data_IF_063603872616
#
_entry.id   IF_063603872616
#
_cell.length_a   1.000
_cell.length_b   1.000
_cell.length_c   1.000
_cell.angle_alpha   90.00
_cell.angle_beta   90.00
_cell.angle_gamma   90.00
#
_symmetry.space_group_name_H-M   'P 1'
#
loop_
_entity.id
_entity.type
_entity.pdbx_description
1 polymer ?
#
# COMPACT_ATOMS: atom_id res chain seq x y z
N UNK A 1 14.60 5.74 22.78
CA UNK A 1 13.88 6.67 23.02
C UNK A 1 12.24 6.44 22.21
N UNK A 2 11.38 6.95 22.97
CA UNK A 2 10.07 6.66 21.87
C UNK A 2 10.06 8.04 20.95
N UNK A 3 9.62 7.69 19.46
CA UNK A 3 9.64 8.77 18.77
C UNK A 3 8.49 9.28 18.61
N UNK A 4 7.35 8.67 18.31
CA UNK A 4 6.38 9.56 17.97
C UNK A 4 5.44 8.14 18.50
N UNK A 5 3.90 8.54 18.90
CA UNK A 5 2.95 8.01 19.35
C UNK A 5 1.47 8.07 18.82
N UNK A 6 1.90 9.01 17.51
CA UNK A 6 0.74 9.07 16.89
C UNK A 6 1.51 9.73 15.15
N UNK A 7 0.99 8.78 14.24
CA UNK A 7 1.08 9.34 12.94
C UNK A 7 -0.40 9.93 12.44
N UNK A 8 -0.32 11.19 11.22
CA UNK A 8 -1.31 11.42 10.37
C UNK A 8 -0.85 11.55 9.32
N UNK A 9 -1.73 10.99 8.47
CA UNK A 9 -1.33 10.65 6.61
C UNK A 9 -2.26 11.31 6.15
N UNK A 10 -2.38 12.57 5.33
CA UNK A 10 -3.02 13.23 4.52
C UNK A 10 -3.34 12.89 3.51
N UNK A 11 -4.45 12.48 2.68
CA UNK A 11 -4.49 11.75 1.65
C UNK A 11 -4.91 12.92 0.37
N UNK A 12 -4.45 13.19 -1.05
CA UNK A 12 -5.00 14.18 -1.73
C UNK A 12 -6.50 14.06 -2.01
N UNK A 13 -6.95 12.87 -1.94
CA UNK A 13 -8.49 12.85 -2.22
C UNK A 13 -9.34 13.39 -0.66
N UNK A 14 -8.60 14.17 -0.03
CA UNK A 14 -9.08 14.50 1.47
C UNK A 14 -9.22 14.21 2.63
N UNK A 15 -9.51 12.38 2.44
CA UNK A 15 -9.15 11.73 3.71
C UNK A 15 -8.45 12.00 4.38
N UNK A 16 -8.13 11.99 5.89
CA UNK A 16 -7.05 11.90 6.52
C UNK A 16 -6.96 10.70 7.85
N UNK A 17 -5.99 9.84 7.64
CA UNK A 17 -5.32 8.45 8.63
C UNK A 17 -4.89 9.05 9.77
N UNK A 18 -5.58 9.28 10.98
CA UNK A 18 -4.75 9.00 12.43
C UNK A 18 -4.10 7.60 12.46
N UNK A 19 -2.86 7.30 12.87
CA UNK A 19 -2.60 6.10 13.62
C UNK A 19 -1.80 6.03 15.13
N UNK A 20 -2.72 5.69 15.47
CA UNK A 20 -2.32 5.95 17.72
C UNK A 20 -1.70 4.70 17.87
N UNK A 21 -0.76 4.67 18.36
CA UNK A 21 0.36 4.26 19.09
C UNK A 21 0.41 4.03 20.61
N UNK A 22 -0.02 3.55 20.83
CA UNK A 22 -0.48 3.55 22.96
C UNK A 22 1.03 3.50 23.30
N UNK A 23 1.63 2.58 22.96
CA UNK A 23 2.98 2.04 23.32
C UNK A 23 4.14 2.28 22.97
N UNK A 24 3.88 3.87 22.01
CA UNK A 24 4.66 4.50 21.23
C UNK A 24 5.78 3.88 20.30
N UNK A 25 6.09 4.48 19.09
CA UNK A 25 7.02 3.77 18.33
C UNK A 25 8.61 4.39 18.61
N UNK A 26 9.83 3.78 18.39
CA UNK A 26 10.96 4.48 18.64
C UNK A 26 11.12 4.97 17.38
N UNK A 27 11.33 6.00 17.17
CA UNK A 27 12.34 7.04 15.78
C UNK A 27 13.42 5.95 15.40
N UNK A 28 13.57 5.92 14.10
CA UNK A 28 14.53 5.16 13.35
C UNK A 28 14.76 5.97 12.36
N UNK A 29 15.97 7.24 12.02
CA UNK A 29 16.04 7.88 10.85
C UNK A 29 16.23 7.28 9.78
N UNK A 30 15.46 7.73 8.64
CA UNK A 30 14.71 7.09 7.50
C UNK A 30 16.57 6.19 6.62
N UNK A 31 17.91 6.58 7.12
CA UNK A 31 18.83 6.47 6.71
C UNK A 31 19.13 5.35 7.71
N UNK A 32 18.79 4.95 8.80
CA UNK A 32 18.94 3.66 9.81
C UNK A 32 17.83 2.59 9.77
N UNK A 33 16.89 3.12 9.03
CA UNK A 33 15.75 2.42 9.09
C UNK A 33 16.12 0.68 8.19
N UNK A 34 17.04 0.87 7.20
CA UNK A 34 16.94 -0.54 6.67
C UNK A 34 18.34 -0.96 7.91
N UNK A 35 19.23 -0.40 8.18
CA UNK A 35 20.31 -0.64 9.43
C UNK A 35 19.28 -1.37 10.36
N UNK A 36 19.34 -0.80 11.51
CA UNK A 36 18.54 -0.98 12.54
C UNK A 36 17.08 -2.15 12.13
N UNK A 37 16.65 -2.54 11.71
CA UNK A 37 15.67 -3.10 11.42
C UNK A 37 16.27 -4.81 10.97
N UNK A 38 17.02 -4.76 10.17
CA UNK A 38 17.98 -5.51 9.98
C UNK A 38 19.00 -6.33 11.06
N UNK A 39 20.02 -5.44 11.54
CA UNK A 39 21.17 -5.35 12.96
C UNK A 39 20.11 -5.60 13.75
N UNK A 40 19.34 -5.00 14.45
CA UNK A 40 18.11 -6.14 15.68
C UNK A 40 18.48 -7.12 15.46
N UNK A 41 17.84 -8.21 14.40
CA UNK A 41 17.80 -8.99 13.68
C UNK A 41 18.47 -10.09 13.66
N UNK A 42 19.74 -9.46 12.96
CA UNK A 42 20.61 -9.97 12.66
C UNK A 42 21.73 -10.17 13.60
N UNK A 43 21.63 -9.41 15.18
CA UNK A 43 22.26 -9.58 16.57
C UNK A 43 21.44 -10.71 17.22
N UNK A 44 19.94 -11.01 17.26
CA UNK A 44 19.54 -12.13 17.67
C UNK A 44 19.94 -13.32 17.03
N UNK A 45 20.16 -13.40 15.85
CA UNK A 45 20.54 -14.34 14.62
C UNK A 45 21.88 -14.59 15.36
N UNK A 46 22.72 -13.47 15.63
CA UNK A 46 24.22 -13.87 15.85
C UNK A 46 24.81 -14.27 17.41
N UNK A 47 23.60 -13.39 18.09
CA UNK A 47 24.00 -13.73 19.12
C UNK A 47 24.05 -15.41 19.64
N UNK A 48 23.12 -16.27 18.78
CA UNK A 48 23.42 -17.76 18.89
C UNK A 48 24.18 -18.26 18.82
N UNK A 49 25.20 -17.62 17.64
CA UNK A 49 26.33 -18.08 17.33
C UNK A 49 27.82 -17.96 17.51
N UNK A 50 27.28 -17.10 19.04
CA UNK A 50 29.13 -16.80 19.69
C UNK A 50 29.75 -17.44 20.18
N UNK A 51 30.46 -18.72 19.37
CA UNK A 51 31.36 -19.15 20.01
C UNK A 51 32.77 -18.83 20.86
N UNK A 52 33.10 -18.50 21.72
CA UNK A 52 34.60 -17.98 22.17
C UNK A 52 35.12 -19.44 22.07
N UNK A 53 36.16 -19.49 20.92
CA UNK A 53 37.36 -20.39 21.02
C UNK A 53 38.79 -19.50 21.28
N UNK A 54 39.48 -20.79 22.40
CA UNK A 54 40.50 -20.58 22.28
C UNK A 54 41.95 -20.56 20.88
N UNK A 55 42.49 -19.55 20.77
CA UNK A 55 43.31 -20.00 19.37
C UNK A 55 44.33 -20.01 19.81
N UNK A 56 45.22 -21.40 19.78
CA UNK A 56 46.37 -21.77 20.30
C UNK A 56 47.55 -21.58 19.53
N UNK A 57 47.35 -20.44 18.24
CA UNK A 57 48.79 -20.02 17.66
C UNK A 57 48.46 -18.54 18.38
N UNK A 58 47.65 -17.50 18.58
CA UNK A 58 47.46 -16.27 18.64
C UNK A 58 47.17 -16.41 20.26
N UNK A 59 47.63 -17.16 21.27
CA UNK A 59 47.04 -17.66 22.63
C UNK A 59 46.35 -16.63 22.84
N UNK A 60 45.28 -16.16 22.28
CA UNK A 60 43.83 -15.30 22.19
C UNK A 60 42.49 -16.04 22.50
N UNK A 61 41.41 -15.56 23.10
CA UNK A 61 40.30 -16.13 22.89
C UNK A 61 39.49 -15.38 21.98
N UNK A 62 39.43 -15.82 20.70
CA UNK A 62 39.10 -15.26 19.78
C UNK A 62 37.73 -15.67 19.26
N UNK A 63 36.77 -15.03 18.35
CA UNK A 63 35.27 -14.78 18.04
C UNK A 63 35.51 -15.90 16.95
N UNK A 64 35.06 -17.18 16.87
CA UNK A 64 34.95 -18.04 15.69
C UNK A 64 33.65 -17.85 15.15
N UNK A 65 33.54 -17.38 14.14
CA UNK A 65 32.15 -17.50 12.99
C UNK A 65 32.31 -18.62 12.74
N UNK A 66 31.13 -19.84 12.92
CA UNK A 66 30.70 -20.84 11.96
C UNK A 66 30.26 -20.32 10.31
N UNK A 67 30.72 -21.33 9.73
CA UNK A 67 29.64 -20.73 8.37
C UNK A 67 28.31 -20.65 9.23
N UNK A 68 27.72 -20.00 8.20
CA UNK A 68 26.31 -19.37 8.34
C UNK A 68 25.38 -20.79 8.24
N UNK A 69 24.41 -21.52 8.91
CA UNK A 69 23.82 -22.77 9.27
C UNK A 69 22.68 -22.24 7.81
N UNK A 70 22.62 -23.41 7.15
CA UNK A 70 21.44 -23.39 5.80
C UNK A 70 19.78 -22.86 6.66
N UNK A 71 19.91 -23.15 7.63
CA UNK A 71 18.89 -22.44 8.38
C UNK A 71 18.70 -20.97 9.20
N UNK A 72 20.07 -20.51 9.16
CA UNK A 72 19.87 -19.39 9.34
C UNK A 72 19.86 -18.23 8.23
N UNK A 73 20.47 -18.75 7.28
CA UNK A 73 20.97 -18.32 6.11
C UNK A 73 18.96 -18.05 5.15
N UNK A 74 18.38 -19.33 5.37
CA UNK A 74 16.87 -19.22 5.29
C UNK A 74 15.93 -18.11 5.63
N UNK A 75 16.60 -18.75 7.05
CA UNK A 75 15.40 -16.83 8.03
C UNK A 75 15.62 -15.72 7.63
N UNK A 76 16.90 -15.67 7.24
CA UNK A 76 17.41 -14.26 6.53
C UNK A 76 16.82 -14.03 5.33
N UNK A 77 16.83 -14.94 4.41
CA UNK A 77 15.97 -14.78 3.45
C UNK A 77 14.52 -14.80 3.08
N UNK A 78 13.86 -15.45 4.28
CA UNK A 78 12.24 -15.23 4.38
C UNK A 78 12.06 -13.72 5.21
N UNK A 79 13.20 -13.29 5.93
CA UNK A 79 12.88 -11.78 6.83
C UNK A 79 12.80 -11.20 5.21
N UNK A 80 14.23 -10.65 4.65
CA UNK A 80 14.16 -9.75 3.82
C UNK A 80 13.31 -9.73 2.50
N UNK A 81 12.11 -11.34 2.41
CA UNK A 81 11.09 -11.18 0.96
C UNK A 81 10.06 -10.79 1.84
N UNK A 82 9.91 -10.56 3.30
CA UNK A 82 9.03 -10.15 4.28
C UNK A 82 8.60 -8.94 4.20
N UNK A 83 9.53 -8.29 4.43
CA UNK A 83 10.25 -6.89 4.56
C UNK A 83 9.84 -6.33 2.79
N UNK A 84 10.34 -6.69 1.95
CA UNK A 84 10.53 -6.19 0.84
C UNK A 84 8.95 -6.17 0.08
N UNK A 85 8.40 -7.42 0.03
CA UNK A 85 6.80 -7.52 0.05
C UNK A 85 5.95 -5.98 1.02
N UNK A 86 6.19 -6.20 2.10
CA UNK A 86 5.35 -5.19 3.01
C UNK A 86 5.32 -3.79 2.58
N UNK A 87 7.28 -3.69 2.22
CA UNK A 87 7.17 -1.75 1.52
C UNK A 87 6.76 -1.77 0.16
N UNK A 88 6.88 -2.93 -0.31
CA UNK A 88 5.79 -2.85 -1.54
C UNK A 88 3.85 -2.55 -1.47
N UNK A 89 4.20 -3.56 -1.05
CA UNK A 89 2.25 -3.36 -0.36
C UNK A 89 1.95 -1.57 0.08
N UNK A 90 2.93 -1.53 1.04
CA UNK A 90 2.21 -0.18 1.62
C UNK A 90 2.88 1.05 0.65
N UNK A 91 4.02 0.82 -0.06
CA UNK A 91 3.54 1.70 -1.27
C UNK A 91 2.91 1.69 -2.45
N UNK A 92 2.09 0.69 -2.57
CA UNK A 92 0.52 0.68 -3.79
C UNK A 92 -0.22 1.39 -2.96
N UNK A 93 -0.48 0.88 -1.77
CA UNK A 93 -1.21 0.98 -0.58
C UNK A 93 -1.77 2.90 -1.05
N UNK A 94 -0.68 3.07 -0.10
CA UNK A 94 -0.27 4.76 -0.11
C UNK A 94 -1.10 5.74 -1.55
N UNK A 95 -0.31 5.08 -2.22
CA UNK A 95 -0.53 5.77 -3.53
C UNK A 95 -1.79 5.74 -4.49
N UNK A 96 -2.17 4.47 -4.02
CA UNK A 96 -3.47 4.51 -4.53
C UNK A 96 -4.84 4.70 -3.58
N UNK A 97 -4.43 4.78 -2.00
CA UNK A 97 -5.36 5.60 -1.60
C UNK A 97 -5.17 6.95 -1.40
N UNK A 98 -4.46 7.64 -1.77
CA UNK A 98 -4.35 8.82 -2.21
C UNK A 98 -5.61 9.64 -3.14
N UNK A 99 -6.17 9.07 -4.67
CA UNK A 99 -6.63 8.84 -5.66
C UNK A 99 -8.01 8.37 -5.33
N UNK A 100 -8.70 8.91 -6.35
CA UNK A 100 -9.94 8.49 -6.40
C UNK A 100 -9.70 7.50 -7.75
N UNK A 101 -10.35 6.20 -7.90
CA UNK A 101 -10.23 5.18 -9.12
C UNK A 101 -11.53 5.45 -9.68
N UNK A 102 -11.85 5.57 -11.14
CA UNK A 102 -12.74 5.19 -11.59
C UNK A 102 -13.16 3.90 -12.30
N UNK A 103 -12.05 2.99 -12.53
CA UNK A 103 -12.26 1.45 -13.25
C UNK A 103 -11.07 0.77 -12.30
N UNK A 104 -11.41 -0.91 -11.99
CA UNK A 104 -10.51 -1.79 -11.96
C UNK A 104 -10.68 -2.55 -13.05
N UNK A 105 -9.58 -2.43 -13.52
CA UNK A 105 -8.51 -3.09 -14.98
C UNK A 105 -8.58 -4.67 -15.20
N UNK A 106 -7.88 -5.54 -15.35
CA UNK A 106 -7.56 -7.15 -15.95
C UNK A 106 -6.93 -6.79 -16.84
N UNK A 107 -5.95 -7.28 -17.45
CA UNK A 107 -5.53 -7.42 -18.75
C UNK A 107 -4.33 -8.65 -18.83
N UNK A 108 -4.86 -9.79 -19.60
CA UNK A 108 -4.66 -11.52 -19.91
C UNK A 108 -3.69 -11.21 -21.08
N UNK A 109 -3.08 -12.11 -21.53
CA UNK A 109 -2.01 -11.67 -22.71
C UNK A 109 -2.67 -13.56 -23.30
N UNK A 110 -2.88 -12.93 -24.81
CA UNK A 110 -2.96 -14.10 -25.57
C UNK A 110 -1.26 -14.78 -26.22
N UNK A 111 -1.17 -15.91 -25.95
CA UNK A 111 0.35 -16.15 -25.99
C UNK A 111 0.28 -16.65 -27.61
N UNK A 112 -0.43 -16.48 -28.59
CA UNK A 112 -0.21 -16.39 -29.56
C UNK A 112 0.71 -14.87 -30.13
N UNK A 113 0.26 -13.97 -29.20
CA UNK A 113 0.67 -12.52 -29.25
C UNK A 113 1.92 -12.76 -28.36
N UNK A 114 1.97 -12.43 -27.68
CA UNK A 114 2.76 -12.14 -26.62
C UNK A 114 2.85 -13.59 -25.70
N UNK A 115 4.93 -13.87 -25.19
CA UNK A 115 5.37 -14.80 -24.56
C UNK A 115 5.07 -14.56 -22.91
N UNK A 116 3.24 -14.84 -22.90
CA UNK A 116 2.41 -14.66 -21.38
C UNK A 116 3.58 -15.02 -20.33
N UNK A 117 4.57 -16.00 -20.16
CA UNK A 117 5.56 -16.38 -19.26
C UNK A 117 6.93 -15.69 -19.15
N UNK A 118 6.78 -14.89 -20.41
CA UNK A 118 8.40 -13.44 -19.58
C UNK A 118 7.13 -12.23 -19.09
N UNK A 119 7.44 -12.19 -17.94
CA UNK A 119 7.27 -10.90 -17.32
C UNK A 119 7.62 -9.47 -18.05
N UNK A 120 8.75 -9.48 -18.48
CA UNK A 120 9.24 -8.56 -19.62
C UNK A 120 8.72 -8.48 -20.65
N UNK A 121 8.15 -9.28 -21.52
CA UNK A 121 7.69 -9.39 -22.29
C UNK A 121 6.33 -8.83 -22.32
N UNK A 122 5.77 -8.95 -21.21
CA UNK A 122 4.55 -8.78 -20.39
C UNK A 122 4.30 -7.11 -20.34
N UNK A 123 4.92 -6.72 -19.66
CA UNK A 123 5.45 -5.08 -18.83
C UNK A 123 5.61 -4.29 -20.14
N UNK A 124 6.60 -4.73 -21.00
CA UNK A 124 7.21 -3.98 -22.49
C UNK A 124 5.18 -3.95 -22.95
N UNK A 125 4.52 -4.51 -23.31
CA UNK A 125 3.19 -4.43 -23.94
C UNK A 125 2.14 -3.61 -23.11
N UNK A 126 2.10 -3.83 -21.72
CA UNK A 126 1.44 -3.00 -20.79
C UNK A 126 1.75 -1.68 -20.55
N UNK A 127 3.16 -1.37 -20.29
CA UNK A 127 3.53 0.16 -21.03
C UNK A 127 3.69 0.64 -22.52
N UNK A 128 3.87 -0.12 -22.97
CA UNK A 128 3.45 0.46 -25.05
C UNK A 128 1.45 0.77 -24.68
N UNK A 129 0.73 0.04 -24.27
CA UNK A 129 -0.65 0.18 -24.07
C UNK A 129 -0.89 1.53 -23.45
N UNK A 130 -0.33 1.47 -22.37
CA UNK A 130 -0.74 2.60 -21.34
C UNK A 130 -0.30 4.48 -22.12
N UNK A 131 1.25 4.20 -22.40
CA UNK A 131 1.91 5.48 -23.06
C UNK A 131 1.03 5.62 -24.40
N UNK A 132 0.63 4.69 -25.16
CA UNK A 132 -0.67 5.37 -25.93
C UNK A 132 -1.87 5.44 -25.96
N UNK A 133 -2.28 5.15 -24.21
CA UNK A 133 -3.70 5.98 -23.90
C UNK A 133 -3.14 7.22 -23.32
N UNK A 134 -2.20 7.39 -22.91
CA UNK A 134 -1.89 8.34 -22.55
C UNK A 134 -1.81 9.80 -23.54
N UNK A 135 -0.98 9.37 -24.16
CA UNK A 135 -0.88 10.27 -25.08
C UNK A 135 -1.71 10.70 -26.42
N UNK A 136 -3.12 9.81 -26.19
CA UNK A 136 -3.82 9.85 -27.17
C UNK A 136 -5.11 10.37 -26.91
N UNK A 137 -5.33 10.26 -25.88
CA UNK A 137 -6.90 9.95 -25.24
C UNK A 137 -7.04 10.57 -23.81
N UNK A 138 -5.99 10.67 -22.96
CA UNK A 138 -6.13 10.88 -21.49
C UNK A 138 -4.93 11.46 -20.88
N UNK A 139 -4.62 12.92 -20.87
CA UNK A 139 -3.15 13.02 -20.91
C UNK A 139 -2.92 13.24 -19.34
N UNK A 140 -3.88 12.89 -18.69
CA UNK A 140 -3.57 12.89 -17.07
C UNK A 140 -4.06 11.80 -16.54
N UNK A 141 -4.04 10.46 -17.45
CA UNK A 141 -4.50 9.28 -16.71
C UNK A 141 -3.41 9.24 -16.06
N UNK A 142 -4.26 8.97 -14.28
CA UNK A 142 -3.55 8.11 -13.69
C UNK A 142 -3.68 6.54 -13.04
N UNK A 143 -2.73 5.87 -12.95
CA UNK A 143 -3.12 4.57 -12.99
C UNK A 143 -2.01 3.51 -11.73
N UNK A 144 -1.99 2.80 -11.58
CA UNK A 144 -1.33 1.72 -11.06
C UNK A 144 -1.80 0.17 -10.93
N UNK A 145 -0.79 -0.57 -11.87
CA UNK A 145 -0.87 -1.76 -12.43
C UNK A 145 0.37 -3.00 -11.49
N UNK A 146 -0.37 -4.00 -10.89
CA UNK A 146 0.29 -4.79 -10.39
C UNK A 146 0.23 -6.07 -11.09
N UNK A 147 1.39 -6.96 -11.40
CA UNK A 147 1.26 -8.41 -12.08
C UNK A 147 0.99 -9.19 -10.65
N UNK A 148 0.36 -9.90 -11.38
CA UNK A 148 -0.20 -11.26 -10.95
C UNK A 148 0.74 -12.85 -11.86
N UNK A 149 0.97 -13.74 -10.55
CA UNK A 149 1.39 -14.93 -11.71
C UNK A 149 -0.06 -16.20 -11.35
N UNK A 150 -0.08 -16.44 -12.63
CA UNK A 150 -1.97 -17.11 -12.42
C UNK A 150 -1.13 -18.68 -11.95
N UNK A 151 -1.90 -19.86 -12.05
CA UNK A 151 -1.84 -21.21 -11.51
C UNK A 151 -0.60 -21.91 -12.66
N UNK A 152 -0.92 -21.35 -13.82
CA UNK A 152 -0.29 -21.76 -14.72
C UNK A 152 1.28 -21.55 -15.37
N UNK A 153 1.47 -20.23 -14.49
CA UNK A 153 2.85 -19.49 -14.41
C UNK A 153 2.67 -18.45 -15.45
N UNK A 154 1.43 -18.17 -15.95
CA UNK A 154 1.18 -17.48 -16.56
C UNK A 154 1.03 -15.68 -15.83
N UNK A 155 1.81 -14.79 -16.31
CA UNK A 155 1.66 -13.21 -16.43
C UNK A 155 -0.04 -12.62 -16.46
N UNK A 156 -0.69 -12.26 -15.43
CA UNK A 156 -1.77 -11.27 -15.60
C UNK A 156 -1.84 -10.00 -15.12
N UNK A 157 -1.87 -8.87 -15.66
CA UNK A 157 -2.17 -7.68 -15.27
C UNK A 157 -3.32 -7.15 -14.32
N UNK A 158 -3.07 -6.92 -12.84
CA UNK A 158 -4.70 -6.10 -12.54
C UNK A 158 -4.25 -4.68 -12.06
N UNK A 159 -5.07 -3.63 -12.39
CA UNK A 159 -4.81 -1.92 -12.16
C UNK A 159 -6.07 -1.20 -11.56
N UNK A 160 -5.90 -0.51 -10.82
CA UNK A 160 -6.95 0.78 -11.10
C UNK A 160 -6.08 1.81 -12.34
N UNK A 161 -7.39 2.61 -12.62
CA UNK A 161 -7.00 3.86 -13.57
C UNK A 161 -8.42 4.89 -12.95
N UNK A 162 -8.23 5.94 -13.41
CA UNK A 162 -8.22 7.41 -13.16
C UNK A 162 -8.42 8.13 -14.05
N UNK A 163 -9.21 9.23 -14.35
CA UNK A 163 -8.53 10.37 -15.52
C UNK A 163 -8.70 9.70 -16.80
N UNK A 164 -9.64 9.00 -16.85
CA UNK A 164 -9.68 8.15 -18.23
C UNK A 164 -10.06 8.84 -19.47
N UNK A 165 -10.29 9.87 -19.58
CA UNK A 165 -10.62 10.77 -20.50
C UNK A 165 -11.57 11.00 -21.67
N UNK A 166 -10.69 10.54 -22.95
CA UNK A 166 -11.52 10.18 -24.01
C UNK A 166 -11.11 8.67 -24.27
N UNK A 167 -10.48 8.10 -23.38
CA UNK A 167 -10.22 6.35 -23.48
C UNK A 167 -11.84 5.35 -24.25
N UNK A 168 -11.57 4.58 -24.80
CA UNK A 168 -12.30 3.64 -25.74
C UNK A 168 -12.56 2.65 -24.82
N UNK A 169 -13.73 2.73 -23.83
CA UNK A 169 -14.15 1.56 -22.73
C UNK A 169 -15.68 0.72 -24.11
N UNK A 170 -14.96 -0.21 -24.67
CA UNK A 170 -15.98 -0.66 -25.68
C UNK A 170 -16.68 -1.97 -24.81
N UNK A 171 -17.89 -1.73 -24.67
CA UNK A 171 -19.21 -2.50 -24.29
C UNK A 171 -18.42 -4.00 -24.87
N UNK A 172 -18.54 -5.25 -23.39
CA UNK A 172 -17.96 -6.35 -23.66
C UNK A 172 -19.14 -7.48 -24.18
N UNK A 173 -20.48 -7.11 -23.77
CA UNK A 173 -21.87 -7.57 -23.62
C UNK A 173 -22.23 -8.35 -22.60
N UNK A 174 -21.21 -7.92 -21.76
CA UNK A 174 -21.68 -9.04 -20.03
C UNK A 174 -21.60 -7.14 -18.94
N UNK A 175 -21.98 -8.40 -17.72
CA UNK A 175 -22.69 -7.76 -16.59
C UNK A 175 -21.78 -8.69 -15.71
N UNK A 176 -21.80 -7.46 -14.63
CA UNK A 176 -21.18 -7.66 -13.17
C UNK A 176 -22.08 -7.87 -12.18
N UNK A 177 -22.25 -8.96 -11.77
CA UNK A 177 -23.33 -9.89 -10.55
C UNK A 177 -22.34 -10.29 -9.44
N UNK A 178 -22.36 -9.71 -8.53
CA UNK A 178 -21.19 -10.10 -7.33
C UNK A 178 -19.74 -10.22 -7.22
N UNK A 179 -19.47 -11.53 -7.32
CA UNK A 179 -18.38 -11.62 -8.10
C UNK A 179 -18.13 -12.56 -9.57
N UNK A 180 -19.17 -12.23 -9.97
CA UNK A 180 -19.36 -13.34 -11.28
C UNK A 180 -19.75 -11.99 -12.54
N UNK A 181 -19.32 -12.80 -14.27
CA UNK A 181 -19.60 -12.36 -14.86
C UNK A 181 -20.89 -13.14 -15.61
N UNK A 182 -21.68 -12.32 -16.96
CA UNK A 182 -23.01 -13.18 -16.95
C UNK A 182 -22.75 -12.09 -18.45
N UNK A 183 -23.32 -13.16 -19.29
CA UNK A 183 -23.91 -12.07 -20.74
C UNK A 183 -25.28 -11.37 -20.48
N UNK A 184 -24.97 -10.48 -21.24
CA UNK A 184 -26.06 -9.17 -21.39
C UNK A 184 -27.56 -10.09 -21.56
N UNK A 185 -28.64 -9.71 -20.96
CA UNK A 185 -29.64 -9.81 -21.44
C UNK A 185 -30.48 -8.78 -20.89
N UNK A 186 -31.94 -8.91 -21.20
CA UNK A 186 -32.57 -7.79 -20.53
C UNK A 186 -33.34 -7.89 -19.39
N UNK A 187 -33.24 -8.88 -18.52
CA UNK A 187 -33.48 -9.13 -17.28
C UNK A 187 -32.33 -8.49 -16.21
N UNK A 188 -31.12 -8.46 -16.92
CA UNK A 188 -29.74 -7.92 -15.75
C UNK A 188 -28.94 -6.45 -16.81
N UNK A 189 -29.76 -6.08 -17.08
CA UNK A 189 -29.37 -4.88 -18.25
C UNK A 189 -28.82 -3.57 -17.20
N UNK A 190 -29.51 -3.86 -15.73
CA UNK A 190 -29.60 -2.93 -14.76
C UNK A 190 -27.87 -2.86 -13.63
N UNK A 191 -27.29 -3.79 -14.25
CA UNK A 191 -26.11 -4.59 -13.58
C UNK A 191 -25.26 -3.84 -14.18
N UNK A 192 -23.67 -3.52 -13.56
CA UNK A 192 -23.08 -2.67 -13.67
C UNK A 192 -22.23 -3.40 -14.92
N UNK A 193 -22.10 -2.94 -16.32
CA UNK A 193 -21.48 -3.24 -17.74
C UNK A 193 -19.89 -3.68 -16.89
N UNK A 194 -19.61 -4.82 -17.87
CA UNK A 194 -17.84 -4.50 -17.84
C UNK A 194 -17.41 -4.47 -19.36
N UNK A 195 -16.77 -3.57 -19.32
CA UNK A 195 -16.27 -2.94 -20.54
C UNK A 195 -14.66 -3.90 -20.85
N UNK A 196 -14.49 -3.93 -22.51
CA UNK A 196 -13.35 -4.13 -22.86
C UNK A 196 -12.50 -2.91 -23.15
N UNK A 197 -11.09 -2.92 -22.85
CA UNK A 197 -10.04 -1.79 -22.75
C UNK A 197 -9.43 -1.51 -24.57
N UNK A 198 -10.14 -0.38 -25.07
CA UNK A 198 -10.18 0.10 -26.93
C UNK A 198 -8.75 0.06 -26.72
N UNK A 199 -8.15 -0.74 -28.02
CA UNK A 199 -6.62 -0.74 -28.45
C UNK A 199 -5.55 -1.79 -27.63
N UNK A 200 -6.29 -2.36 -26.77
CA UNK A 200 -5.70 -3.49 -26.12
C UNK A 200 -5.76 -4.63 -27.32
N UNK A 201 -4.80 -4.98 -27.75
CA UNK A 201 -4.32 -5.82 -28.63
C UNK A 201 -4.07 -6.86 -28.58
N UNK A 202 -3.37 -7.37 -27.29
CA UNK A 202 -2.29 -8.11 -26.88
C UNK A 202 -2.87 -9.16 -25.98
N UNK A 203 -4.62 -9.47 -26.47
CA UNK A 203 -5.12 -10.53 -25.40
C UNK A 203 -6.80 -9.89 -24.73
N UNK A 204 -7.23 -10.39 -23.71
CA UNK A 204 -7.98 -9.79 -23.17
C UNK A 204 -7.96 -8.94 -22.09
N UNK A 205 -9.00 -7.70 -22.24
CA UNK A 205 -9.02 -7.13 -20.94
C UNK A 205 -9.77 -7.18 -20.47
N UNK A 206 -10.47 -6.39 -19.00
CA UNK A 206 -11.87 -6.22 -18.94
C UNK A 206 -11.34 -4.86 -17.36
N UNK A 207 -12.66 -3.94 -18.01
CA UNK A 207 -12.86 -2.78 -17.03
C UNK A 207 -13.99 -2.58 -16.27
N UNK A 208 -14.18 -2.89 -14.93
CA UNK A 208 -15.13 -2.68 -14.08
C UNK A 208 -15.11 -1.46 -13.61
N UNK A 209 -16.32 -0.32 -13.53
CA UNK A 209 -16.23 0.30 -12.40
C UNK A 209 -16.44 0.25 -11.33
N UNK A 210 -15.51 1.17 -10.32
CA UNK A 210 -15.31 1.34 -9.45
C UNK A 210 -16.76 2.23 -8.78
N UNK A 211 -17.02 1.45 -7.80
CA UNK A 211 -17.83 2.42 -6.59
C UNK A 211 -17.09 2.49 -5.13
N UNK A 212 -16.00 2.29 -4.90
CA UNK A 212 -15.64 2.41 -3.66
C UNK A 212 -14.27 2.15 -3.74
N UNK A 213 -13.64 3.19 -3.95
CA UNK A 213 -12.00 3.52 -4.36
C UNK A 213 -11.23 2.51 -3.15
N UNK A 214 -11.66 2.75 -2.09
CA UNK A 214 -10.93 1.89 -0.37
C UNK A 214 -11.48 0.47 -0.65
N UNK A 215 -12.02 0.40 -1.04
CA UNK A 215 -12.19 -1.57 -1.20
C UNK A 215 -11.46 -1.68 -2.55
N UNK A 216 -11.49 -1.38 -3.50
CA UNK A 216 -10.79 -1.17 -4.58
C UNK A 216 -9.18 -1.48 -4.11
N UNK A 217 -8.58 -0.18 -3.68
CA UNK A 217 -7.57 -0.60 -2.72
C UNK A 217 -6.73 -0.91 -2.17
N UNK A 218 -7.74 -1.72 -1.49
CA UNK A 218 -7.40 -3.15 -0.66
C UNK A 218 -7.52 -4.44 -1.16
N UNK A 219 -8.26 -4.00 -2.28
CA UNK A 219 -8.34 -5.87 -3.25
C UNK A 219 -7.40 -5.27 -3.89
N UNK A 220 -6.40 -4.39 -4.71
CA UNK A 220 -5.41 -4.54 -6.06
C UNK A 220 -4.19 -4.96 -4.78
N UNK A 221 -4.24 -4.53 -3.37
CA UNK A 221 -3.08 -5.11 -2.84
C UNK A 221 -2.89 -6.95 -2.79
N UNK A 222 -3.94 -7.19 -2.86
CA UNK A 222 -3.92 -9.01 -2.77
C UNK A 222 -3.40 -9.41 -3.76
N UNK A 223 -3.31 -8.48 -4.76
CA UNK A 223 -1.99 -9.31 -6.06
C UNK A 223 -0.66 -9.18 -5.89
N UNK A 224 0.08 -7.69 -5.03
CA UNK A 224 1.19 -8.46 -4.21
C UNK A 224 1.62 -9.49 -3.33
N UNK A 225 1.86 -10.63 -3.96
CA UNK A 225 2.02 -11.98 -3.33
C UNK A 225 3.36 -11.83 -3.21
N UNK A 226 3.76 -12.74 -1.73
CA UNK A 226 5.05 -13.29 -1.70
C UNK A 226 5.69 -13.86 -2.97
N UNK A 227 5.53 -14.91 -3.39
CA UNK A 227 5.24 -15.35 -4.85
C UNK A 227 5.94 -14.15 -6.10
N UNK A 228 4.93 -13.39 -6.49
CA UNK A 228 5.34 -12.82 -6.99
C UNK A 228 6.45 -11.45 -6.88
N UNK A 229 6.84 -11.27 -5.49
CA UNK A 229 7.89 -10.78 -5.42
C UNK A 229 9.29 -11.09 -5.20
N UNK A 230 9.22 -12.61 -5.12
CA UNK A 230 10.36 -13.55 -4.85
C UNK A 230 10.75 -13.54 -6.53
N UNK A 231 9.98 -14.11 -7.46
CA UNK A 231 9.99 -13.87 -8.77
C UNK A 231 10.40 -12.97 -9.76
N UNK A 232 10.11 -11.37 -8.96
CA UNK A 232 10.10 -9.95 -9.83
C UNK A 232 11.27 -9.85 -8.93
N UNK A 233 13.01 -10.11 -8.19
CA UNK A 233 13.85 -9.64 -7.32
C UNK A 233 14.04 -9.03 -8.79
N UNK A 234 14.37 -7.35 -8.06
CA UNK A 234 15.23 -6.87 -8.74
C UNK A 234 14.54 -5.95 -9.78
N UNK A 235 13.60 -6.08 -10.27
CA UNK A 235 12.27 -6.08 -11.51
C UNK A 235 11.34 -4.65 -10.50
N UNK A 236 10.59 -4.17 -11.20
CA UNK A 236 9.93 -3.19 -11.07
C UNK A 236 8.53 -4.39 -10.39
N UNK A 237 7.73 -4.21 -9.22
CA UNK A 237 6.67 -4.86 -9.02
C UNK A 237 5.24 -4.18 -8.80
N UNK A 238 5.67 -2.91 -9.80
CA UNK A 238 4.00 -2.54 -9.83
C UNK A 238 4.57 -1.10 -11.33
N UNK A 239 3.75 -1.06 -11.66
CA UNK A 239 3.91 0.59 -12.14
C UNK A 239 3.08 1.11 -12.23
N UNK A 240 3.28 2.27 -11.79
CA UNK A 240 2.14 3.91 -11.64
C UNK A 240 2.62 4.98 -12.25
N UNK A 241 1.54 5.50 -12.57
CA UNK A 241 1.62 6.93 -13.27
C UNK A 241 2.36 8.01 -12.46
N UNK A 242 3.21 8.82 -13.04
CA UNK A 242 3.85 10.02 -12.07
C UNK A 242 3.19 11.14 -11.48
N UNK A 243 1.63 10.81 -11.74
CA UNK A 243 0.89 12.13 -11.45
C UNK A 243 0.19 12.07 -10.33
N UNK A 244 0.63 10.62 -9.96
CA UNK A 244 0.08 10.26 -8.55
C UNK A 244 0.29 10.75 -7.54
N UNK A 245 -0.58 11.04 -6.35
CA UNK A 245 -0.41 11.64 -5.11
C UNK A 245 0.44 10.84 -4.26
N UNK A 246 1.86 11.02 -3.20
CA UNK A 246 2.13 10.84 -2.36
C UNK A 246 1.35 11.64 -0.81
N UNK A 247 0.81 10.42 0.02
CA UNK A 247 0.09 11.30 1.24
C UNK A 247 1.28 12.19 2.12
N UNK A 248 1.17 13.07 2.60
CA UNK A 248 1.77 14.10 3.12
C UNK A 248 2.02 13.18 4.79
N UNK A 249 2.62 13.13 5.62
CA UNK A 249 2.71 12.54 6.56
C UNK A 249 3.71 13.48 7.26
N UNK A 250 2.55 13.55 9.10
CA UNK A 250 3.10 14.07 10.23
C UNK A 250 3.14 13.08 11.02
N UNK A 251 4.48 13.21 12.02
CA UNK A 251 4.74 12.35 13.49
C UNK A 251 4.48 12.92 14.48
N UNK A 252 4.00 12.65 15.68
CA UNK A 252 3.48 13.21 16.64
C UNK A 252 3.98 12.87 17.89
N UNK A 253 4.82 12.95 18.90
CA UNK A 253 4.89 12.73 20.02
C UNK A 253 4.16 13.50 21.26
N UNK A 254 2.89 12.88 21.13
CA UNK A 254 1.96 13.44 22.72
C UNK A 254 2.32 13.33 23.92
N UNK A 255 2.04 13.99 24.66
CA UNK A 255 2.42 13.44 26.31
C UNK A 255 1.64 14.32 26.68
N UNK A 256 0.90 13.28 28.04
CA UNK A 256 -0.07 14.39 29.57
C UNK A 256 0.51 14.59 30.07
N UNK A 257 2.27 15.49 29.82
CA UNK A 257 3.46 16.18 30.30
C UNK A 257 2.50 17.58 31.04
N UNK A 258 1.88 17.80 30.78
CA UNK A 258 1.19 19.18 31.13
C UNK A 258 -0.10 18.24 32.15
N UNK A 259 -0.33 17.30 32.59
CA UNK A 259 -1.36 16.69 33.71
C UNK A 259 -0.23 16.53 34.53
N UNK A 260 -1.40 16.96 35.95
CA UNK A 260 -0.28 16.68 37.15
C UNK A 260 -0.45 15.39 37.59
N UNK A 261 0.32 15.12 38.37
CA UNK A 261 1.39 13.73 38.52
C UNK A 261 0.14 12.91 39.67
N UNK A 262 -0.74 13.29 39.67
CA UNK A 262 -2.23 12.03 40.17
C UNK A 262 -3.08 11.83 39.05
N UNK A 263 -3.04 12.71 38.03
CA UNK A 263 -3.84 12.54 36.54
C UNK A 263 -2.88 11.48 35.81
N UNK A 264 -1.54 11.20 35.92
CA UNK A 264 -0.72 10.09 35.50
C UNK A 264 -0.85 8.96 35.81
N UNK A 265 -1.24 8.65 36.93
CA UNK A 265 -1.20 7.43 37.43
C UNK A 265 -2.67 7.13 37.72
N UNK A 266 -3.35 7.49 37.34
CA UNK A 266 -5.05 6.93 37.05
C UNK A 266 -5.20 7.34 34.83
N UNK A 267 -4.39 7.60 34.88
CA UNK A 267 -4.62 8.09 33.18
C UNK A 267 -4.80 6.71 32.45
N UNK A 268 -6.22 6.31 31.58
CA UNK A 268 -6.04 5.89 30.21
C UNK A 268 -5.29 6.44 29.27
N UNK A 269 -4.06 5.71 29.11
CA UNK A 269 -2.89 6.81 27.39
C UNK A 269 -4.01 6.82 26.78
N UNK A 270 -4.31 5.27 26.48
CA UNK A 270 -5.05 5.09 25.35
C UNK A 270 -6.43 5.98 24.94
N UNK A 271 -6.80 6.21 25.55
CA UNK A 271 -8.12 7.35 25.83
C UNK A 271 -7.74 8.60 25.65
N UNK A 272 -6.77 8.49 26.29
CA UNK A 272 -6.71 10.40 25.80
C UNK A 272 -5.64 10.91 24.92
N UNK A 273 -5.44 9.63 23.80
CA UNK A 273 -4.58 9.85 23.10
C UNK A 273 -5.87 9.81 21.34
N UNK A 274 -7.01 8.99 21.70
CA UNK A 274 -8.19 9.06 21.36
C UNK A 274 -8.86 10.77 21.27
N UNK A 275 -8.82 10.83 22.69
CA UNK A 275 -9.69 12.63 22.65
C UNK A 275 -8.40 13.76 21.99
N UNK A 276 -7.06 13.33 22.21
CA UNK A 276 -6.05 13.98 21.32
C UNK A 276 -6.27 14.10 20.07
N UNK A 277 -6.30 13.00 19.25
CA UNK A 277 -6.76 12.84 18.04
C UNK A 277 -8.02 13.68 17.47
N UNK A 278 -9.43 12.96 18.15
CA UNK A 278 -10.68 13.71 17.54
C UNK A 278 -10.33 15.63 17.99
N UNK A 279 -9.92 16.00 18.99
CA UNK A 279 -9.86 17.48 19.06
C UNK A 279 -9.15 18.22 18.11
N UNK A 280 -7.79 17.39 17.71
CA UNK A 280 -6.91 18.06 16.31
C UNK A 280 -8.25 17.76 15.15
N UNK A 281 -8.72 16.60 14.61
CA UNK A 281 -9.43 15.93 13.88
C UNK A 281 -10.06 17.19 14.03
N UNK A 282 -11.18 17.67 15.18
CA UNK A 282 -12.25 18.54 14.88
C UNK A 282 -11.73 20.03 14.35
N UNK A 283 -10.72 20.24 14.76
CA UNK A 283 -10.23 21.48 15.21
C UNK A 283 -9.38 21.78 13.81
N UNK A 284 -9.30 20.88 12.79
CA UNK A 284 -9.24 20.96 11.52
C UNK A 284 -9.82 20.82 10.15
N UNK A 285 -11.52 20.81 11.12
CA UNK A 285 -12.80 20.46 10.28
C UNK A 285 -12.75 19.00 9.51
N UNK A 286 -12.41 17.83 10.53
CA UNK A 286 -12.65 16.77 9.78
C UNK A 286 -13.46 16.02 10.33
N UNK A 287 -14.37 15.26 9.57
CA UNK A 287 -15.45 14.37 10.09
C UNK A 287 -15.33 13.14 10.32
N UNK A 288 -15.28 12.45 11.34
CA UNK A 288 -14.95 11.02 11.78
C UNK A 288 -15.64 9.92 11.02
N UNK A 289 -14.89 9.26 10.01
CA UNK A 289 -15.79 7.90 9.47
C UNK A 289 -16.06 6.46 10.08
N UNK A 290 -14.81 5.96 10.53
CA UNK A 290 -14.80 4.82 10.91
C UNK A 290 -13.69 4.97 11.80
N UNK A 291 -13.33 3.87 12.71
CA UNK A 291 -12.10 3.48 13.45
C UNK A 291 -12.17 2.05 13.19
N UNK A 292 -10.98 1.86 13.53
CA UNK A 292 -10.31 0.17 13.49
C UNK A 292 -9.29 -0.81 14.47
N UNK A 293 -9.33 -0.98 15.09
CA UNK A 293 -8.25 -1.84 16.25
C UNK A 293 -7.21 -3.03 15.10
N UNK A 294 -6.12 -2.76 15.18
CA UNK A 294 -5.33 -4.34 14.81
C UNK A 294 -4.72 -4.29 16.22
N UNK A 295 -4.43 -5.34 16.98
CA UNK A 295 -4.03 -6.00 18.25
C UNK A 295 -2.51 -6.71 17.34
N UNK A 296 -1.24 -6.32 16.77
CA UNK A 296 -0.33 -7.29 16.62
C UNK A 296 0.55 -7.64 17.65
N UNK A 297 1.85 -7.08 17.02
CA UNK A 297 3.40 -7.37 17.82
C UNK A 297 3.42 -5.85 18.79
N UNK A 298 2.51 -5.00 17.93
CA UNK A 298 2.06 -4.00 19.06
C UNK A 298 0.43 -3.09 18.76
N UNK A 299 0.10 -2.90 19.56
CA UNK A 299 -1.45 -2.43 19.28
C UNK A 299 -1.51 -0.69 18.85
N UNK A 300 -2.00 -1.29 17.18
CA UNK A 300 -2.16 0.27 16.24
C UNK A 300 -3.98 0.53 16.38
N UNK A 301 -4.33 1.82 16.55
CA UNK A 301 -5.90 2.05 16.51
C UNK A 301 -5.53 3.33 15.75
N UNK A 302 -6.33 2.61 14.32
CA UNK A 302 -6.64 3.55 13.13
C UNK A 302 -8.06 4.45 12.96
N UNK A 303 -8.11 5.62 13.11
CA UNK A 303 -9.12 6.37 12.72
C UNK A 303 -9.21 6.86 11.53
N UNK A 304 -10.06 6.91 10.81
CA UNK A 304 -10.59 7.89 9.23
C UNK A 304 -11.26 9.01 9.61
N UNK A 305 -11.17 9.79 9.02
CA UNK A 305 -11.84 11.10 8.79
C UNK A 305 -11.89 11.50 7.23
N UNK A 306 -12.45 12.42 7.27
CA UNK A 306 -12.63 13.42 5.92
C UNK A 306 -12.79 14.51 6.01
N UNK A 307 -12.08 15.72 5.45
CA UNK A 307 -12.34 16.58 5.34
C UNK A 307 -13.85 17.14 4.96
N UNK A 308 -14.40 18.09 5.66
CA UNK A 308 -15.55 18.83 5.11
C UNK A 308 -15.34 19.71 4.82
N UNK A 309 -15.78 19.84 3.20
CA UNK A 309 -15.56 21.38 2.88
C UNK A 309 -16.66 22.51 2.93
N UNK A 310 -17.90 22.68 4.23
CA UNK A 310 -18.12 23.60 4.61
C UNK A 310 -17.90 24.16 5.33
N UNK A 311 -16.69 24.21 5.76
CA UNK A 311 -16.12 25.37 6.87
C UNK A 311 -15.17 26.60 6.43
N UNK A 312 -15.03 26.20 4.78
CA UNK A 312 -14.35 27.20 3.21
C UNK A 312 -14.86 28.18 3.36
N UNK A 313 -16.14 28.21 3.15
CA UNK A 313 -17.15 29.50 2.72
C UNK A 313 -17.55 30.85 3.88
N UNK A 314 -17.08 30.56 5.20
CA UNK A 314 -17.58 31.41 6.04
C UNK A 314 -17.00 32.29 7.01
N UNK A 315 -15.31 32.47 6.13
CA UNK A 315 -14.87 34.09 6.44
C UNK A 315 -14.62 35.40 5.38
N UNK A 316 -15.29 34.77 4.41
CA UNK A 316 -15.07 36.66 3.48
C UNK A 316 -16.30 37.19 3.59
N UNK A 317 -17.36 37.31 4.30
CA UNK A 317 -18.11 37.71 4.96
C UNK A 317 -18.13 39.02 5.36
N UNK A 318 -17.95 39.90 6.38
CA UNK A 318 -18.19 40.78 6.86
C UNK A 318 -17.11 41.61 7.00
N UNK A 319 -17.07 42.68 5.91
CA UNK A 319 -16.93 44.04 6.10
C UNK A 319 -18.02 45.12 5.50
N UNK A 320 -18.85 45.49 5.87
CA UNK A 320 -19.49 46.70 5.69
C UNK A 320 -20.29 47.52 7.10
#
# INVERSE_FOLDING_TARGET
MIGYNVKIQEFHNGEVKFSIYPEGINFVPDEFKSYIENERIERKLQESQDGYIYNPFTEKIEKLKEFESAEIEAQRKAHSQRVSVTRSKNKIHDLARSETWEYFITLTYDDSKTDRYDYNACLKKCCQWLNNQHKRYAQDLAYIFVPEKHKDGAYHFHGLIANVGNMKLVDSGRVAIGKKSYIRTDKNASYPTIYNLGGWNYGWSTATKINDSYKATNYITKYVTKDICADLKGKHRYIASKNLHEPVELELLLSPYDCDRYAQLTFNGEEWLKYMVHDIAKNHGYDFKYESVVDGFKKAIYQIYQINYESEEKEDGKSK
#
